data_IF_192884298506
#
_entry.id   IF_192884298506
#
_cell.length_a   1.000
_cell.length_b   1.000
_cell.length_c   1.000
_cell.angle_alpha   90.00
_cell.angle_beta   90.00
_cell.angle_gamma   90.00
#
_symmetry.space_group_name_H-M   'P 1'
#
loop_
_entity.id
_entity.type
_entity.pdbx_description
1 polymer ?
#
# COMPACT_ATOMS: atom_id res chain seq x y z
N UNK A 1 -10.55 19.93 -5.86
CA UNK A 1 -11.32 18.86 -4.48
C UNK A 1 -10.61 17.45 -4.26
N UNK A 2 -11.28 16.88 -5.25
CA UNK A 2 -10.81 15.49 -5.86
C UNK A 2 -9.54 15.41 -5.98
N UNK A 3 -8.36 16.05 -6.51
CA UNK A 3 -6.80 15.73 -6.84
C UNK A 3 -6.23 15.98 -5.34
N UNK A 4 -6.60 16.69 -4.40
CA UNK A 4 -5.94 16.78 -2.97
C UNK A 4 -6.33 15.24 -2.21
N UNK A 5 -7.65 15.12 -2.10
CA UNK A 5 -8.31 13.99 -1.66
C UNK A 5 -7.51 12.38 -2.17
N UNK A 6 -7.35 12.32 -3.89
CA UNK A 6 -6.67 11.19 -4.16
C UNK A 6 -5.27 11.19 -3.85
N UNK A 7 -4.60 12.21 -3.44
CA UNK A 7 -3.28 12.47 -2.84
C UNK A 7 -3.10 11.91 -1.26
N UNK A 8 -3.74 12.57 -0.60
CA UNK A 8 -3.97 11.99 0.58
C UNK A 8 -4.90 10.23 0.99
N UNK A 9 -5.46 9.65 0.03
CA UNK A 9 -5.67 8.38 -0.08
C UNK A 9 -4.29 7.50 -0.68
N UNK A 10 -4.19 8.03 -1.76
CA UNK A 10 -2.86 7.27 -2.16
C UNK A 10 -1.90 7.01 -0.71
N UNK A 11 -1.24 8.47 0.12
CA UNK A 11 -0.08 8.77 0.92
C UNK A 11 -0.88 7.68 1.77
N UNK A 12 -2.12 7.40 2.42
CA UNK A 12 -2.53 7.11 3.71
C UNK A 12 -2.55 5.28 3.14
N UNK A 13 -3.11 4.93 2.08
CA UNK A 13 -2.93 3.40 1.37
C UNK A 13 -1.52 3.02 1.16
N UNK A 14 -0.39 4.20 0.88
CA UNK A 14 0.68 3.68 0.34
C UNK A 14 1.64 3.43 1.93
N UNK A 15 1.37 4.14 3.21
CA UNK A 15 1.60 4.47 4.36
C UNK A 15 1.53 3.00 5.00
N UNK A 16 0.29 3.00 5.78
CA UNK A 16 -0.77 1.92 6.40
C UNK A 16 -0.77 0.76 5.67
N UNK A 17 -0.85 0.60 4.19
CA UNK A 17 -0.70 -0.49 3.21
C UNK A 17 0.65 -1.09 3.65
N UNK A 18 1.38 -0.23 3.45
CA UNK A 18 3.15 -0.91 3.13
C UNK A 18 3.50 -1.41 4.93
N UNK A 19 2.66 0.12 5.70
CA UNK A 19 3.29 -0.82 6.97
C UNK A 19 2.46 -1.98 7.08
N UNK A 20 1.49 -2.42 7.02
CA UNK A 20 0.39 -4.04 7.09
C UNK A 20 1.20 -5.10 6.32
N UNK A 21 1.93 -4.95 5.13
CA UNK A 21 2.81 -5.46 4.35
C UNK A 21 4.08 -6.01 5.10
N UNK A 22 4.62 -5.21 5.66
CA UNK A 22 6.32 -5.78 6.33
C UNK A 22 5.49 -6.35 7.46
N UNK A 23 4.72 -6.13 8.05
CA UNK A 23 4.30 -6.80 9.28
C UNK A 23 3.33 -8.52 8.65
N UNK A 24 2.93 -8.33 7.66
CA UNK A 24 2.32 -9.72 7.01
C UNK A 24 2.84 -10.73 7.51
N UNK A 25 4.23 -11.05 7.31
CA UNK A 25 4.32 -12.53 7.98
C UNK A 25 4.43 -13.17 9.30
N UNK A 26 4.63 -11.72 10.50
CA UNK A 26 3.68 -11.69 11.98
C UNK A 26 2.16 -12.40 11.73
N UNK A 27 1.52 -11.68 10.84
CA UNK A 27 -0.04 -11.64 10.80
C UNK A 27 -0.40 -13.10 10.40
N UNK A 28 0.50 -13.45 9.66
CA UNK A 28 0.22 -14.78 8.75
C UNK A 28 1.02 -15.99 9.55
N UNK A 29 1.78 -15.70 10.45
CA UNK A 29 2.31 -16.56 11.74
C UNK A 29 1.31 -16.72 12.60
N UNK A 30 0.62 -15.85 13.47
CA UNK A 30 -0.51 -15.62 14.45
C UNK A 30 -1.94 -16.71 13.73
N UNK A 31 -1.94 -16.36 12.41
CA UNK A 31 -2.86 -17.19 11.95
C UNK A 31 -2.39 -18.98 11.60
N UNK A 32 -2.02 -18.69 11.29
CA UNK A 32 -1.51 -20.61 11.41
C UNK A 32 -1.51 -20.73 12.79
N UNK A 33 -1.10 -20.28 13.95
CA UNK A 33 -1.16 -20.73 15.54
C UNK A 33 -2.75 -20.93 15.56
N UNK A 34 -2.99 -19.89 14.80
CA UNK A 34 -4.94 -19.81 15.45
C UNK A 34 -5.44 -21.27 14.59
N UNK A 35 -5.12 -21.03 13.57
CA UNK A 35 -5.65 -22.48 12.81
C UNK A 35 -5.14 -23.50 13.98
N UNK A 36 -3.94 -24.06 14.07
CA UNK A 36 -3.66 -24.97 14.73
C UNK A 36 -3.94 -25.69 16.20
N UNK A 37 -4.35 -24.21 16.71
CA UNK A 37 -4.80 -24.34 17.96
C UNK A 37 -6.35 -24.71 18.52
N UNK A 38 -6.93 -24.39 17.10
CA UNK A 38 -8.50 -24.20 17.01
C UNK A 38 -9.32 -25.74 16.46
N UNK A 39 -8.57 -26.51 15.88
CA UNK A 39 -8.79 -27.74 15.51
C UNK A 39 -10.47 -28.33 14.79
N UNK A 40 -10.47 -27.03 13.90
CA UNK A 40 -12.25 -27.30 13.68
C UNK A 40 -12.16 -27.51 12.27
N UNK A 41 -11.48 -28.27 11.87
CA UNK A 41 -10.70 -28.49 9.89
C UNK A 41 -10.83 -27.51 9.16
N UNK A 42 -10.89 -26.00 9.80
CA UNK A 42 -11.18 -25.19 9.01
C UNK A 42 -9.91 -24.04 8.97
N UNK A 43 -8.98 -24.22 7.91
CA UNK A 43 -8.00 -23.09 7.67
C UNK A 43 -8.75 -21.79 7.57
N UNK A 44 -9.47 -21.15 8.25
CA UNK A 44 -10.03 -19.99 7.79
C UNK A 44 -9.20 -18.81 7.73
N UNK A 45 -8.11 -18.60 9.00
CA UNK A 45 -8.10 -17.24 9.62
C UNK A 45 -6.90 -17.51 8.45
N UNK A 46 -5.56 -18.06 8.20
CA UNK A 46 -4.65 -17.68 7.77
C UNK A 46 -5.57 -17.64 6.00
N UNK A 47 -6.31 -18.16 5.42
CA UNK A 47 -6.57 -18.12 4.10
C UNK A 47 -7.28 -16.52 4.11
N UNK A 48 -8.34 -16.47 5.33
CA UNK A 48 -8.65 -14.54 5.27
C UNK A 48 -7.47 -13.79 5.17
N UNK A 49 -6.76 -13.71 5.99
CA UNK A 49 -5.40 -12.56 5.74
C UNK A 49 -4.78 -12.74 4.77
N UNK A 50 -4.73 -13.92 4.47
CA UNK A 50 -3.83 -13.66 3.15
C UNK A 50 -4.69 -13.21 1.68
N UNK A 51 -5.75 -13.35 1.53
CA UNK A 51 -6.51 -12.36 0.96
C UNK A 51 -7.00 -11.11 0.96
N UNK A 52 -6.77 -10.57 2.37
CA UNK A 52 -6.97 -9.40 2.80
C UNK A 52 -5.86 -8.58 2.21
N UNK A 53 -4.93 -9.22 2.26
CA UNK A 53 -3.50 -8.93 2.01
C UNK A 53 -3.10 -9.00 0.47
N UNK A 54 -3.39 -10.16 -0.44
CA UNK A 54 -3.41 -9.93 -1.88
C UNK A 54 -4.45 -8.46 -2.23
N UNK A 55 -5.49 -8.29 -1.58
CA UNK A 55 -5.93 -6.72 -1.92
C UNK A 55 -5.32 -5.78 -1.40
N UNK A 56 -4.89 -5.30 -0.43
CA UNK A 56 -3.76 -4.23 -0.17
C UNK A 56 -2.76 -4.12 -1.24
N UNK A 57 -1.95 -5.20 -1.75
CA UNK A 57 -1.56 -5.27 -2.93
C UNK A 57 -1.75 -4.70 -3.91
N UNK A 58 -2.50 -5.13 -4.41
CA UNK A 58 -3.54 -5.02 -5.33
C UNK A 58 -3.93 -3.11 -5.42
N UNK A 59 -4.81 -2.62 -4.13
CA UNK A 59 -5.19 -1.63 -4.12
C UNK A 59 -3.89 -0.46 -4.46
N UNK A 60 -2.55 -0.73 -3.45
CA UNK A 60 -1.37 -0.25 -3.21
C UNK A 60 -0.92 0.01 -4.98
N UNK A 61 -0.95 -0.93 -5.90
CA UNK A 61 -0.66 -1.10 -7.23
C UNK A 61 -1.32 -0.08 -8.27
N UNK A 62 -2.91 -0.76 -8.03
CA UNK A 62 -4.08 0.32 -8.97
C UNK A 62 -3.74 2.27 -8.12
N UNK A 63 -4.06 2.29 -7.19
CA UNK A 63 -3.31 3.71 -6.76
C UNK A 63 -1.97 4.42 -6.86
N UNK A 64 -0.88 3.59 -7.71
CA UNK A 64 -0.08 3.81 -8.02
C UNK A 64 -0.32 4.27 -9.47
N UNK A 65 -0.92 3.87 -10.45
CA UNK A 65 -1.32 3.70 -11.38
C UNK A 65 -2.35 4.89 -11.55
N UNK A 66 -3.05 5.28 -10.67
CA UNK A 66 -4.34 5.95 -11.07
C UNK A 66 -4.11 7.28 -10.35
N UNK A 67 -2.96 7.92 -9.81
CA UNK A 67 -2.05 8.54 -9.32
C UNK A 67 -0.88 8.72 -10.11
N UNK A 68 -0.37 8.01 -10.89
CA UNK A 68 0.68 8.25 -12.15
C UNK A 68 -0.05 8.83 -13.51
N UNK A 69 -1.54 8.76 -13.65
CA UNK A 69 -2.57 9.19 -14.66
C UNK A 69 -3.06 10.37 -14.19
N UNK A 70 -3.26 10.87 -13.14
CA UNK A 70 -3.81 12.26 -12.82
C UNK A 70 -3.06 12.68 -11.91
N UNK A 71 -1.62 13.30 -11.86
CA UNK A 71 -0.97 14.23 -11.79
C UNK A 71 0.65 13.97 -12.51
N UNK A 72 0.02 13.26 -13.95
CA UNK A 72 0.97 13.36 -15.19
C UNK A 72 1.31 14.62 -15.39
N UNK A 73 2.48 15.58 -15.20
CA UNK A 73 3.07 16.83 -15.91
C UNK A 73 2.14 18.14 -15.07
N UNK A 74 1.47 17.80 -13.74
CA UNK A 74 1.16 18.74 -12.97
C UNK A 74 2.10 19.24 -12.30
N UNK A 75 3.24 18.93 -11.42
CA UNK A 75 4.05 18.55 -10.58
C UNK A 75 3.59 19.05 -9.74
N UNK A 76 2.55 18.20 -8.80
CA UNK A 76 2.26 18.49 -7.49
C UNK A 76 2.26 17.57 -6.62
N UNK A 77 2.87 16.00 -7.13
CA UNK A 77 3.25 14.88 -6.88
C UNK A 77 4.61 14.45 -7.21
N UNK A 78 5.74 14.27 -6.81
CA UNK A 78 7.15 13.76 -7.62
C UNK A 78 6.57 12.67 -8.19
N UNK A 79 7.18 12.47 -9.02
CA UNK A 79 6.85 11.28 -9.78
C UNK A 79 7.70 10.02 -9.40
N UNK A 80 8.29 9.91 -8.37
CA UNK A 80 8.64 9.32 -7.69
C UNK A 80 8.18 8.58 -6.89
N UNK A 81 7.08 9.12 -6.05
CA UNK A 81 6.04 8.68 -5.54
C UNK A 81 4.83 7.70 -6.06
N UNK A 82 4.82 7.80 -7.51
CA UNK A 82 3.91 6.82 -8.08
C UNK A 82 4.62 5.83 -8.19
N UNK A 83 5.78 5.95 -8.87
CA UNK A 83 6.73 4.89 -9.13
C UNK A 83 7.32 3.79 -8.25
N UNK A 84 7.26 4.58 -6.80
CA UNK A 84 7.81 3.66 -5.77
C UNK A 84 6.57 2.85 -5.24
N UNK A 85 5.02 3.29 -5.12
CA UNK A 85 3.70 2.65 -4.84
C UNK A 85 3.65 1.76 -6.02
N UNK A 86 3.72 1.65 -7.23
CA UNK A 86 3.73 0.84 -8.68
C UNK A 86 4.69 -0.38 -8.38
N UNK A 87 5.70 -0.04 -7.98
CA UNK A 87 7.08 -0.85 -7.79
C UNK A 87 7.32 -1.74 -6.18
N UNK A 88 6.41 -0.65 -5.06
CA UNK A 88 6.40 -1.67 -3.77
C UNK A 88 4.55 -2.64 -3.93
N UNK A 89 3.68 -2.38 -4.84
CA UNK A 89 2.36 -3.36 -4.80
C UNK A 89 3.18 -4.22 -5.51
N UNK A 90 3.31 -4.16 -6.89
CA UNK A 90 4.42 -5.45 -7.62
C UNK A 90 5.44 -6.41 -6.85
N UNK A 91 6.33 -5.67 -5.99
CA UNK A 91 7.47 -6.18 -5.60
C UNK A 91 6.88 -6.95 -4.02
N UNK A 92 5.51 -6.13 -3.42
CA UNK A 92 4.63 -6.96 -2.77
C UNK A 92 3.96 -8.25 -3.41
N UNK A 93 3.82 -8.61 -4.14
CA UNK A 93 2.79 -9.03 -4.88
C UNK A 93 3.51 -11.14 -4.72
N UNK A 94 4.90 -10.74 -5.39
CA UNK A 94 5.89 -11.60 -5.15
C UNK A 94 5.81 -12.70 -3.40
N UNK A 95 5.26 -13.02 -2.72
CA UNK A 95 5.14 -13.79 -1.65
C UNK A 95 7.06 -13.87 -0.68
N UNK A 96 7.83 -13.66 -1.49
CA UNK A 96 9.05 -13.68 -0.60
C UNK A 96 9.80 -12.40 -0.72
N UNK A 97 9.58 -11.43 -1.36
CA UNK A 97 9.77 -10.63 -1.62
C UNK A 97 8.39 -8.91 -0.80
N UNK A 98 7.57 -9.90 -0.11
CA UNK A 98 6.44 -8.78 0.40
C UNK A 98 6.90 -7.77 1.54
N UNK A 99 8.24 -8.09 2.05
CA UNK A 99 8.69 -7.15 2.98
C UNK A 99 9.74 -6.05 2.46
N UNK A 100 10.13 -6.48 1.24
CA UNK A 100 10.95 -5.35 0.61
C UNK A 100 9.57 -4.38 0.05
N UNK A 101 9.07 -4.87 -0.89
CA UNK A 101 7.42 -4.10 -1.64
C UNK A 101 6.78 -2.91 -0.12
N UNK A 102 6.21 -3.72 0.89
CA UNK A 102 5.92 -2.56 1.76
C UNK A 102 6.94 -1.66 1.97
N UNK A 103 8.46 -2.04 2.92
CA UNK A 103 8.92 -0.68 2.64
C UNK A 103 9.12 0.22 1.60
N UNK A 104 9.09 0.08 0.18
CA UNK A 104 9.03 0.59 -1.04
C UNK A 104 7.96 1.39 -0.58
N UNK A 105 6.51 0.84 -0.34
CA UNK A 105 5.38 1.48 -0.53
C UNK A 105 5.06 2.28 0.44
N UNK A 106 5.71 1.96 1.77
CA UNK A 106 6.03 3.20 2.22
C UNK A 106 6.63 4.41 2.44
N UNK A 107 7.39 4.27 1.65
CA UNK A 107 8.34 5.57 0.96
C UNK A 107 7.80 6.12 0.17
N UNK A 108 6.64 5.75 -0.96
CA UNK A 108 5.94 5.77 -1.94
C UNK A 108 4.64 6.93 -1.36
N UNK A 109 4.21 6.12 -0.18
CA UNK A 109 2.84 6.65 0.69
C UNK A 109 3.61 8.19 1.32
N UNK A 110 4.69 8.18 2.21
CA UNK A 110 5.20 8.98 2.62
C UNK A 110 5.42 10.60 1.42
N UNK A 111 5.94 9.86 0.35
CA UNK A 111 5.86 11.17 -0.52
C UNK A 111 4.94 11.41 -1.32
N UNK A 112 4.10 11.12 -1.35
CA UNK A 112 2.37 11.21 -1.20
C UNK A 112 2.17 12.17 -0.22
N UNK A 113 2.09 11.85 0.98
CA UNK A 113 1.72 12.92 2.21
C UNK A 113 2.24 14.18 2.16
N UNK A 114 3.93 14.17 1.60
CA UNK A 114 4.51 15.06 1.61
C UNK A 114 4.21 16.40 0.93
N UNK A 115 4.01 15.81 -0.30
CA UNK A 115 3.20 16.82 -1.74
C UNK A 115 1.87 16.99 -1.22
N UNK A 116 1.31 16.64 -0.38
CA UNK A 116 0.24 17.81 0.61
C UNK A 116 0.04 18.98 0.39
N UNK A 117 1.30 19.55 1.11
CA UNK A 117 1.69 21.10 1.17
C UNK A 117 1.90 21.77 -0.29
N UNK A 118 1.73 20.97 -1.53
CA UNK A 118 1.87 21.90 -2.69
C UNK A 118 0.56 21.99 -2.70
N UNK A 119 -0.43 21.43 -2.38
CA UNK A 119 -1.60 21.82 -3.12
C UNK A 119 -2.37 22.79 -1.71
N UNK A 120 -1.57 23.36 -0.86
CA UNK A 120 -1.94 24.50 -0.02
C UNK A 120 -1.73 25.51 -0.86
N UNK A 121 -0.67 25.63 -1.93
CA UNK A 121 0.02 27.21 -1.99
C UNK A 121 -0.66 27.24 -3.22
N UNK A 122 -1.65 26.43 -4.48
CA UNK A 122 -2.44 26.96 -5.82
C UNK A 122 -3.95 27.23 -5.24
N UNK A 123 -3.82 27.77 -3.87
CA UNK A 123 -5.13 28.95 -3.72
C UNK A 123 -4.77 30.36 -3.43
N UNK A 124 -3.76 30.53 -4.16
CA UNK A 124 -3.28 32.33 -4.40
C UNK A 124 -4.09 32.81 -5.63
#
# INVERSE_FOLDING_TARGET
>A
MKSKTLALTNGIFGLIGGIALVFAPLFILGGITNDALNDDGSATSTVVLSIIFILVKIAILVLGIVGLITYKGTGLVKTAAHVLLIVGGAVALIPLLGIAGGIVSIVGGALYLASLKNFKTDAQ
#
